data_IF_359399342400
#
_entry.id   IF_359399342400
#
_cell.length_a   1.000
_cell.length_b   1.000
_cell.length_c   1.000
_cell.angle_alpha   90.00
_cell.angle_beta   90.00
_cell.angle_gamma   90.00
#
_symmetry.space_group_name_H-M   'P 1'
#
loop_
_entity.id
_entity.type
_entity.pdbx_description
1 polymer ?
#
# COMPACT_ATOMS: atom_id res chain seq x y z
N UNK A 1 7.56 -3.54 -0.81
CA UNK A 1 6.92 -3.33 -2.26
C UNK A 1 5.57 -4.50 -1.43
N UNK A 2 4.79 -4.00 -1.61
CA UNK A 2 3.55 -5.02 -1.27
C UNK A 2 3.12 -5.48 -2.57
N UNK A 3 2.64 -6.95 -2.65
CA UNK A 3 2.49 -7.51 -4.23
C UNK A 3 0.57 -8.21 -3.60
N UNK A 4 0.76 -8.81 -2.41
CA UNK A 4 -0.74 -8.64 -1.49
C UNK A 4 -1.10 -7.63 -0.48
N UNK A 5 -2.08 -7.90 -0.09
CA UNK A 5 -2.89 -7.05 0.71
C UNK A 5 -3.92 -7.54 1.52
N UNK A 6 -4.15 -7.85 2.40
CA UNK A 6 -6.34 -7.88 2.87
C UNK A 6 -6.86 -6.79 2.88
N UNK A 7 -8.13 -6.62 2.28
CA UNK A 7 -9.00 -5.88 2.27
C UNK A 7 -9.81 -5.58 3.72
N UNK A 8 -10.39 -4.70 4.11
CA UNK A 8 -11.57 -4.26 4.95
C UNK A 8 -12.49 -5.58 5.11
N UNK A 9 -12.48 -6.02 6.70
CA UNK A 9 -13.80 -6.92 6.66
C UNK A 9 -14.94 -5.86 6.80
N UNK A 10 -16.08 -6.65 6.12
CA UNK A 10 -17.23 -5.78 5.99
C UNK A 10 -18.38 -6.72 6.75
N UNK A 11 -19.06 -6.04 7.65
CA UNK A 11 -20.18 -6.31 8.53
C UNK A 11 -21.37 -5.93 7.97
N UNK A 12 -22.70 -6.22 7.84
CA UNK A 12 -23.38 -5.83 8.53
C UNK A 12 -24.23 -6.21 9.35
N UNK A 13 -24.74 -5.40 10.25
CA UNK A 13 -25.69 -5.39 11.08
C UNK A 13 -26.88 -5.25 11.53
N UNK A 14 -27.70 -6.30 11.06
CA UNK A 14 -29.31 -6.45 10.97
C UNK A 14 -30.21 -5.92 12.29
N UNK A 15 -30.72 -5.14 12.08
CA UNK A 15 -31.52 -4.63 13.44
C UNK A 15 -32.69 -4.03 12.61
N UNK A 16 -34.19 -4.01 13.66
CA UNK A 16 -35.71 -3.76 13.72
C UNK A 16 -35.39 -1.95 13.73
N UNK A 17 -34.43 -1.44 14.47
CA UNK A 17 -33.82 -0.15 15.06
C UNK A 17 -32.65 0.53 14.59
N UNK A 18 -32.69 0.52 13.22
CA UNK A 18 -31.70 1.21 12.47
C UNK A 18 -30.74 2.67 13.22
N UNK A 19 -31.76 3.64 13.65
CA UNK A 19 -30.78 4.49 14.56
C UNK A 19 -30.18 4.45 15.67
N UNK A 20 -30.87 3.74 16.49
CA UNK A 20 -30.26 2.78 17.96
C UNK A 20 -29.44 2.53 18.04
N UNK A 21 -29.27 1.55 16.75
CA UNK A 21 -28.03 0.99 16.62
C UNK A 21 -26.57 1.37 15.93
N UNK A 22 -26.89 2.45 15.50
CA UNK A 22 -25.92 3.53 14.73
C UNK A 22 -25.93 4.71 15.71
N UNK A 23 -26.53 5.38 16.31
CA UNK A 23 -25.93 5.62 17.99
C UNK A 23 -24.89 4.79 18.54
N UNK A 24 -25.46 3.48 18.98
CA UNK A 24 -25.04 2.49 19.78
C UNK A 24 -23.28 2.34 19.26
N UNK A 25 -23.25 2.17 17.81
CA UNK A 25 -21.94 2.11 17.43
C UNK A 25 -21.30 3.38 17.41
N UNK A 26 -21.76 4.39 17.19
CA UNK A 26 -20.64 5.98 17.32
C UNK A 26 -20.08 5.62 18.20
N UNK A 27 -21.26 5.34 19.60
CA UNK A 27 -20.71 6.07 21.15
C UNK A 27 -19.84 4.69 21.88
N UNK A 28 -19.98 3.17 20.87
CA UNK A 28 -19.03 2.24 21.36
C UNK A 28 -17.83 2.42 21.21
N UNK A 29 -17.61 3.25 19.58
CA UNK A 29 -16.16 2.83 18.94
C UNK A 29 -15.54 4.27 18.56
N UNK A 30 -16.58 5.45 19.08
CA UNK A 30 -16.21 6.41 19.19
C UNK A 30 -16.08 6.99 17.71
N UNK A 31 -16.81 6.73 16.47
CA UNK A 31 -16.48 6.95 15.15
C UNK A 31 -18.24 7.55 14.80
N UNK A 32 -18.11 8.66 13.40
CA UNK A 32 -19.35 8.97 13.05
C UNK A 32 -19.38 8.89 11.83
N UNK A 33 -20.86 8.13 10.94
CA UNK A 33 -21.06 8.03 9.23
C UNK A 33 -20.63 8.41 8.81
N UNK A 34 -20.58 7.93 7.72
CA UNK A 34 -19.70 8.14 6.97
C UNK A 34 -20.34 7.89 5.47
N UNK A 35 -20.30 8.54 4.36
CA UNK A 35 -20.42 8.43 3.06
C UNK A 35 -20.20 6.65 3.20
N UNK A 36 -20.74 5.64 2.27
CA UNK A 36 -20.22 4.02 1.97
C UNK A 36 -19.20 4.38 1.32
N UNK A 37 -19.57 4.92 0.02
CA UNK A 37 -17.91 4.84 -0.76
C UNK A 37 -16.45 5.84 -0.10
N UNK A 38 -16.84 6.61 0.69
CA UNK A 38 -15.94 7.28 1.51
C UNK A 38 -14.74 6.36 2.56
N UNK A 39 -16.19 5.67 3.38
CA UNK A 39 -16.02 4.49 4.27
C UNK A 39 -15.18 3.40 3.45
N UNK A 40 -15.34 3.14 2.18
CA UNK A 40 -14.85 1.56 1.69
C UNK A 40 -13.52 2.18 1.33
N UNK A 41 -13.02 3.88 0.43
CA UNK A 41 -12.02 4.04 -0.01
C UNK A 41 -11.19 4.64 1.24
N UNK A 42 -11.23 4.73 2.29
CA UNK A 42 -10.40 5.18 3.04
C UNK A 42 -9.74 4.20 3.82
N UNK A 43 -10.84 2.89 3.92
CA UNK A 43 -10.49 1.77 4.75
C UNK A 43 -8.86 1.09 4.40
N UNK A 44 -8.28 0.80 5.23
CA UNK A 44 -7.04 -0.12 5.44
C UNK A 44 -7.29 -1.75 5.70
N UNK A 45 -6.21 -2.41 5.86
CA UNK A 45 -5.88 -4.02 6.05
C UNK A 45 -6.25 -4.38 7.51
N UNK A 46 -7.14 -5.31 7.77
CA UNK A 46 -7.53 -5.38 8.93
C UNK A 46 -8.27 -4.42 9.99
N UNK A 47 -9.05 -3.37 9.09
CA UNK A 47 -10.07 -2.48 9.27
C UNK A 47 -11.15 -2.70 9.44
N UNK A 48 -12.50 -2.65 9.69
CA UNK A 48 -13.92 -3.03 9.71
C UNK A 48 -14.60 -1.96 8.49
N UNK A 49 -15.39 -2.27 7.96
CA UNK A 49 -16.22 -1.05 7.57
C UNK A 49 -17.92 -2.21 8.02
N UNK A 50 -18.53 -1.11 8.81
CA UNK A 50 -19.86 -2.02 9.03
C UNK A 50 -21.13 -0.85 8.37
N UNK A 51 -22.21 -1.67 8.26
CA UNK A 51 -23.18 -1.15 7.90
C UNK A 51 -24.00 -1.56 8.60
N UNK A 52 -25.17 -0.45 8.91
CA UNK A 52 -26.57 -0.58 9.81
C UNK A 52 -27.73 -0.95 9.05
N UNK A 53 -28.47 -1.91 8.68
CA UNK A 53 -29.92 -2.24 7.90
C UNK A 53 -30.58 -2.88 8.52
N UNK A 54 -31.90 -2.97 7.86
CA UNK A 54 -33.00 -3.50 8.43
C UNK A 54 -33.06 -5.14 8.35
N UNK A 55 -33.66 -5.69 9.20
CA UNK A 55 -33.84 -7.35 9.57
C UNK A 55 -33.99 -7.94 8.80
N UNK A 56 -34.86 -7.80 7.37
CA UNK A 56 -35.06 -8.58 6.48
C UNK A 56 -35.05 -8.56 5.42
N UNK A 57 -33.98 -7.71 4.77
CA UNK A 57 -33.41 -7.21 3.79
C UNK A 57 -32.54 -8.97 3.32
N UNK A 58 -33.12 -9.69 2.46
CA UNK A 58 -31.97 -10.84 2.00
C UNK A 58 -30.80 -10.44 1.26
N UNK A 59 -30.96 -9.51 0.69
CA UNK A 59 -29.55 -9.03 -0.01
C UNK A 59 -28.70 -7.93 0.65
N UNK A 60 -27.42 -8.12 1.18
CA UNK A 60 -26.00 -6.97 1.74
C UNK A 60 -26.14 -6.23 0.81
N UNK A 61 -27.18 -5.46 -0.03
CA UNK A 61 -26.91 -4.08 -0.60
C UNK A 61 -26.34 -3.32 0.37
N UNK A 62 -25.06 -2.94 0.20
CA UNK A 62 -24.31 -1.26 1.20
C UNK A 62 -25.50 0.04 1.09
N UNK A 63 -26.06 0.14 2.38
CA UNK A 63 -26.19 1.26 2.37
C UNK A 63 -25.54 2.62 1.92
N UNK A 64 -26.56 4.00 2.08
CA UNK A 64 -25.65 4.99 1.62
C UNK A 64 -24.69 5.39 2.60
N UNK A 65 -24.56 5.06 4.28
CA UNK A 65 -23.33 5.47 5.09
C UNK A 65 -22.80 4.89 5.60
N UNK A 66 -21.76 4.18 6.10
CA UNK A 66 -21.05 3.24 6.74
C UNK A 66 -20.46 4.02 8.18
N UNK A 67 -19.96 3.19 8.67
CA UNK A 67 -19.10 3.38 10.03
C UNK A 67 -18.01 2.76 9.34
N UNK A 68 -16.73 3.46 9.47
CA UNK A 68 -14.54 3.13 9.71
C UNK A 68 -14.44 2.58 11.07
N UNK A 69 -13.95 1.37 11.36
CA UNK A 69 -13.95 0.95 11.98
C UNK A 69 -12.18 0.79 12.22
N UNK A 70 -11.12 1.45 13.15
CA UNK A 70 -9.69 1.34 12.65
C UNK A 70 -9.52 -0.19 13.92
N UNK A 71 -10.31 -0.94 13.26
CA UNK A 71 -9.98 -2.59 14.77
C UNK A 71 -11.00 -3.74 13.90
N UNK A 72 -9.96 -4.84 13.86
CA UNK A 72 -10.63 -6.21 13.06
C UNK A 72 -11.91 -6.44 13.44
N UNK A 73 -12.67 -7.47 12.35
CA UNK A 73 -13.97 -7.76 12.80
C UNK A 73 -14.07 -8.47 13.95
N UNK A 74 -13.03 -9.74 14.49
CA UNK A 74 -13.02 -10.01 16.28
C UNK A 74 -13.45 -9.25 17.27
N UNK A 75 -12.29 -8.07 16.84
CA UNK A 75 -12.65 -7.47 18.00
C UNK A 75 -14.07 -6.09 18.03
N UNK A 76 -14.74 -5.83 16.68
CA UNK A 76 -15.54 -4.88 16.39
C UNK A 76 -17.06 -5.68 16.86
N UNK A 77 -17.12 -6.93 16.54
CA UNK A 77 -18.26 -8.24 17.17
C UNK A 77 -18.01 -8.24 18.46
N UNK A 78 -16.74 -8.62 19.30
CA UNK A 78 -16.34 -8.59 20.77
C UNK A 78 -17.17 -7.84 21.28
N UNK A 79 -16.98 -6.52 20.71
CA UNK A 79 -17.49 -5.28 21.00
C UNK A 79 -19.13 -5.17 21.29
N UNK A 80 -19.73 -5.27 20.45
CA UNK A 80 -21.09 -5.39 19.49
C UNK A 80 -21.83 -6.58 20.94
N UNK A 81 -20.94 -7.78 21.17
CA UNK A 81 -21.39 -8.75 21.79
C UNK A 81 -21.81 -8.30 23.28
N UNK A 82 -20.29 -7.84 23.73
CA UNK A 82 -19.98 -6.85 25.06
C UNK A 82 -20.59 -6.57 25.86
N UNK A 83 -21.11 -5.63 24.95
CA UNK A 83 -22.13 -4.19 24.65
C UNK A 83 -23.50 -4.57 25.04
N UNK A 84 -23.81 -6.02 24.22
CA UNK A 84 -25.13 -6.24 24.01
C UNK A 84 -26.10 -5.21 23.12
N UNK A 85 -25.69 -4.84 22.05
CA UNK A 85 -26.02 -4.12 21.13
C UNK A 85 -27.20 -4.27 20.71
N UNK A 86 -28.06 -3.50 20.20
CA UNK A 86 -29.71 -3.94 19.86
C UNK A 86 -29.44 -4.40 18.35
N UNK A 87 -28.62 -5.45 18.22
CA UNK A 87 -28.50 -6.12 16.81
C UNK A 87 -28.89 -7.47 16.92
N UNK A 88 -30.09 -7.86 16.23
CA UNK A 88 -30.81 -9.09 15.99
C UNK A 88 -29.62 -10.20 14.73
N UNK A 89 -28.95 -9.36 14.38
CA UNK A 89 -28.05 -10.38 13.72
C UNK A 89 -26.90 -10.14 12.88
N UNK A 90 -25.94 -10.17 12.69
CA UNK A 90 -24.41 -9.89 12.22
C UNK A 90 -24.73 -10.94 10.89
N UNK A 91 -24.06 -10.46 9.66
CA UNK A 91 -23.78 -10.41 8.29
C UNK A 91 -22.31 -10.80 8.25
N UNK A 92 -21.56 -11.37 7.70
CA UNK A 92 -20.11 -10.89 7.32
C UNK A 92 -20.01 -11.67 5.92
N UNK A 93 -19.25 -10.25 5.30
CA UNK A 93 -19.14 -10.64 3.54
C UNK A 93 -17.86 -11.28 3.26
N UNK A 94 -18.19 -11.53 2.07
CA UNK A 94 -16.87 -12.54 1.94
C UNK A 94 -15.65 -11.72 2.13
N UNK A 95 -14.28 -12.01 2.06
CA UNK A 95 -13.10 -12.17 2.46
C UNK A 95 -12.32 -11.46 1.20
N UNK A 96 -12.15 -10.65 1.05
CA UNK A 96 -11.16 -9.66 -0.59
C UNK A 96 -9.64 -10.14 0.29
N UNK A 97 -9.04 -10.18 -0.81
CA UNK A 97 -7.41 -10.63 -0.71
C UNK A 97 -7.46 -9.17 -2.29
N UNK A 98 -7.12 -8.21 -2.07
CA UNK A 98 -5.75 -7.18 -2.77
C UNK A 98 -4.59 -7.82 -4.16
N UNK A 99 -4.53 -7.61 -4.84
CA UNK A 99 -3.54 -8.27 -5.55
C UNK A 99 -2.87 -7.47 -6.44
N UNK A 100 -1.84 -6.81 -6.61
CA UNK A 100 -1.49 -5.87 -7.19
C UNK A 100 -0.47 -6.56 -8.26
N UNK A 101 -1.37 -5.68 -9.72
CA UNK A 101 -0.58 -6.53 -11.20
C UNK A 101 -0.77 -5.35 -12.10
N UNK A 102 0.81 -4.76 -12.41
CA UNK A 102 0.75 -3.20 -12.95
C UNK A 102 0.65 -3.67 -14.60
N UNK A 103 0.71 -4.47 -14.82
CA UNK A 103 -0.21 -4.85 -16.27
C UNK A 103 -0.41 -6.30 -16.79
N UNK A 104 -1.26 -6.62 -17.75
CA UNK A 104 -1.65 -7.40 -18.16
C UNK A 104 -2.24 -8.02 -17.25
N UNK A 105 -4.05 -7.21 -16.60
CA UNK A 105 -4.76 -7.41 -15.83
C UNK A 105 -5.59 -8.57 -16.37
N UNK A 106 -6.37 -8.76 -17.53
CA UNK A 106 -6.42 -9.59 -17.47
C UNK A 106 -6.21 -10.96 -18.00
N UNK A 107 -4.93 -11.42 -18.29
CA UNK A 107 -3.57 -12.50 -18.47
C UNK A 107 -4.10 -13.07 -16.88
N UNK A 108 -4.07 -12.04 -15.95
CA UNK A 108 -3.46 -12.15 -14.46
C UNK A 108 -4.91 -12.74 -14.01
N UNK A 109 -6.21 -12.50 -13.84
CA UNK A 109 -7.59 -13.25 -13.98
C UNK A 109 -7.65 -14.13 -14.05
N UNK A 110 -7.31 -14.28 -15.18
CA UNK A 110 -7.60 -15.65 -16.12
C UNK A 110 -6.52 -16.25 -15.00
N UNK A 111 -5.17 -16.46 -15.15
CA UNK A 111 -4.32 -17.06 -14.07
C UNK A 111 -5.39 -17.83 -13.29
N UNK A 112 -5.81 -16.68 -12.13
CA UNK A 112 -5.93 -16.89 -10.61
C UNK A 112 -7.20 -17.83 -11.04
N UNK A 113 -8.03 -17.55 -12.01
CA UNK A 113 -8.93 -18.27 -12.05
C UNK A 113 -8.95 -19.47 -12.37
N UNK A 114 -7.99 -20.11 -13.17
CA UNK A 114 -7.95 -21.28 -13.83
C UNK A 114 -6.92 -21.54 -12.88
N UNK A 115 -6.34 -21.45 -11.90
CA UNK A 115 -5.59 -21.73 -10.46
C UNK A 115 -6.40 -22.59 -9.52
N UNK A 116 -7.02 -21.52 -8.87
CA UNK A 116 -7.94 -21.65 -7.35
C UNK A 116 -9.60 -22.13 -8.08
N UNK A 117 -9.58 -22.21 -9.46
CA UNK A 117 -11.53 -22.90 -9.58
C UNK A 117 -12.16 -21.84 -9.08
N UNK A 118 -12.20 -20.40 -9.28
CA UNK A 118 -12.76 -19.24 -9.41
C UNK A 118 -13.62 -18.61 -10.88
N UNK A 119 -14.50 -17.49 -10.40
CA UNK A 119 -14.89 -16.73 -11.26
C UNK A 119 -14.62 -15.36 -11.74
N UNK A 120 -14.15 -14.92 -12.96
CA UNK A 120 -14.33 -13.63 -13.14
C UNK A 120 -15.09 -12.95 -13.47
N UNK A 121 -15.14 -11.67 -12.65
CA UNK A 121 -16.30 -10.62 -12.56
C UNK A 121 -15.52 -9.51 -12.24
N UNK A 122 -16.36 -8.41 -11.80
CA UNK A 122 -16.00 -7.34 -11.26
C UNK A 122 -16.66 -7.26 -10.05
N UNK A 123 -15.68 -5.97 -9.20
CA UNK A 123 -15.86 -6.67 -8.10
C UNK A 123 -17.15 -6.35 -7.08
N UNK A 124 -18.23 -5.27 -7.44
CA UNK A 124 -19.14 -5.14 -6.68
C UNK A 124 -20.37 -6.88 -6.98
N UNK A 125 -20.09 -7.54 -8.37
CA UNK A 125 -20.99 -8.85 -8.25
C UNK A 125 -20.55 -9.95 -7.81
N UNK A 126 -18.95 -9.71 -7.48
CA UNK A 126 -18.58 -10.80 -6.67
C UNK A 126 -18.61 -10.59 -5.01
N UNK A 127 -18.83 -9.38 -4.06
CA UNK A 127 -19.32 -9.42 -3.23
C UNK A 127 -20.71 -9.68 -3.17
N UNK A 128 -21.80 -9.33 -4.30
CA UNK A 128 -23.05 -9.52 -3.92
C UNK A 128 -23.46 -10.94 -3.95
N UNK A 129 -22.62 -11.81 -5.23
CA UNK A 129 -22.91 -13.15 -5.34
C UNK A 129 -21.70 -14.39 -4.57
N UNK A 130 -20.86 -13.78 -3.56
CA UNK A 130 -20.14 -14.02 -2.67
C UNK A 130 -20.55 -14.44 -1.00
N UNK A 131 -20.59 -15.46 -0.34
CA UNK A 131 -20.41 -15.66 1.04
C UNK A 131 -19.18 -15.40 1.89
N UNK A 132 -19.87 -15.40 3.32
CA UNK A 132 -18.84 -15.45 4.21
C UNK A 132 -17.88 -16.58 4.00
N UNK A 133 -18.45 -17.55 3.76
CA UNK A 133 -16.81 -18.85 3.70
C UNK A 133 -16.34 -18.81 2.00
N UNK A 134 -16.64 -17.52 1.29
CA UNK A 134 -15.96 -17.52 -0.10
C UNK A 134 -14.73 -16.27 -0.12
N UNK A 135 -13.71 -16.59 -0.99
CA UNK A 135 -12.57 -15.68 -1.23
C UNK A 135 -12.68 -14.88 -2.42
N UNK A 136 -12.47 -13.72 -2.32
CA UNK A 136 -12.09 -12.71 -3.59
C UNK A 136 -10.90 -12.59 -3.81
N UNK A 137 -10.34 -12.53 -4.81
CA UNK A 137 -8.92 -12.11 -5.20
C UNK A 137 -9.63 -10.72 -6.23
N UNK A 138 -9.53 -9.79 -5.35
CA UNK A 138 -9.32 -8.19 -6.20
C UNK A 138 -8.14 -8.04 -7.27
N UNK A 139 -8.26 -7.67 -7.99
CA UNK A 139 -6.91 -7.44 -9.09
C UNK A 139 -6.48 -6.09 -9.19
N UNK A 140 -5.51 -4.95 -8.76
CA UNK A 140 -5.46 -4.05 -8.63
C UNK A 140 -3.96 -3.38 -9.67
N UNK A 141 -3.61 -2.36 -10.64
CA UNK A 141 -2.60 -1.90 -10.47
C UNK A 141 -1.88 -0.83 -9.62
N UNK A 142 -2.65 -0.41 -8.65
CA UNK A 142 -2.67 0.76 -7.66
C UNK A 142 -1.61 0.17 -6.43
N UNK A 143 -1.05 0.94 -6.02
CA UNK A 143 -0.02 0.72 -5.02
C UNK A 143 -1.13 -0.08 -3.65
N UNK A 144 -0.56 -1.41 -3.06
CA UNK A 144 -0.74 -1.70 -2.32
C UNK A 144 -1.58 -0.73 -0.46
N UNK A 145 0.13 0.14 -0.74
CA UNK A 145 0.19 0.91 0.69
C UNK A 145 -0.96 1.94 0.90
N UNK A 146 -1.72 2.18 -0.46
CA UNK A 146 -2.57 3.25 -0.30
C UNK A 146 -4.20 2.55 -0.26
N UNK A 147 -4.35 3.38 0.41
CA UNK A 147 -6.56 3.15 -0.01
C UNK A 147 -6.86 2.90 -1.14
N UNK A 148 -7.45 1.49 -1.57
CA UNK A 148 -8.16 1.58 -2.79
C UNK A 148 -9.86 0.96 -3.08
N UNK A 149 -10.52 1.82 -3.38
CA UNK A 149 -11.84 2.04 -4.24
C UNK A 149 -12.00 1.03 -4.53
N UNK A 150 -13.57 0.73 -4.72
CA UNK A 150 -14.00 -0.45 -5.50
C UNK A 150 -13.28 -0.47 -7.18
N UNK A 151 -13.40 1.28 -7.54
CA UNK A 151 -13.37 1.45 -9.01
C UNK A 151 -12.13 1.60 -9.14
N UNK A 152 -10.76 1.41 -8.02
CA UNK A 152 -9.45 1.14 -8.57
C UNK A 152 -9.36 -0.39 -8.13
N UNK A 153 -10.26 -1.36 -8.52
CA UNK A 153 -10.33 -2.83 -8.70
C UNK A 153 -10.58 -3.06 -9.87
N UNK A 154 -9.57 -3.25 -10.75
CA UNK A 154 -9.67 -3.47 -12.21
C UNK A 154 -10.58 -4.84 -12.81
N UNK A 155 -10.71 -5.76 -11.86
CA UNK A 155 -11.83 -7.24 -11.52
C UNK A 155 -11.47 -7.54 -10.63
N UNK A 156 -12.21 -9.13 -9.94
CA UNK A 156 -11.91 -9.56 -9.26
C UNK A 156 -12.36 -11.37 -9.54
N UNK A 157 -11.92 -12.27 -8.78
CA UNK A 157 -11.89 -13.68 -8.73
C UNK A 157 -12.66 -14.06 -7.90
N UNK A 158 -13.76 -14.66 -8.11
CA UNK A 158 -14.72 -15.16 -6.81
C UNK A 158 -14.48 -16.74 -6.62
N UNK A 159 -13.38 -16.98 -5.49
CA UNK A 159 -13.24 -18.67 -5.16
C UNK A 159 -14.01 -18.97 -4.37
N UNK A 160 -14.76 -20.08 -4.52
CA UNK A 160 -15.91 -20.78 -3.38
C UNK A 160 -14.83 -21.62 -2.44
N UNK A 161 -14.40 -21.19 -1.43
CA UNK A 161 -12.91 -21.87 -0.60
C UNK A 161 -12.99 -20.79 -0.02
N UNK A 162 -12.48 -21.55 1.31
CA UNK A 162 -12.16 -20.51 2.81
C UNK A 162 -10.83 -19.95 2.11
N UNK A 163 -11.23 -18.19 2.98
CA UNK A 163 -9.80 -17.77 3.18
C UNK A 163 -8.42 -17.87 3.19
N UNK A 164 -8.41 -18.79 4.53
CA UNK A 164 -6.78 -19.65 5.27
C UNK A 164 -6.57 -20.73 3.89
N UNK A 165 -7.29 -21.61 3.54
CA UNK A 165 -6.76 -22.56 2.04
C UNK A 165 -6.16 -21.29 1.15
N UNK A 166 -7.13 -20.40 0.34
CA UNK A 166 -6.54 -19.90 -0.69
C UNK A 166 -5.20 -18.82 -0.38
N UNK A 167 -5.93 -18.06 1.45
CA UNK A 167 -4.46 -17.42 1.37
C UNK A 167 -2.95 -17.98 0.97
N UNK A 168 -3.59 -19.28 1.92
CA UNK A 168 -2.08 -20.26 1.98
C UNK A 168 -1.38 -20.58 0.53
N UNK A 169 -2.38 -20.57 -0.47
CA UNK A 169 -1.82 -21.33 -1.79
C UNK A 169 -1.31 -20.04 -2.33
N UNK A 170 -2.11 -18.75 -2.16
CA UNK A 170 -1.47 -17.83 -3.00
C UNK A 170 -0.19 -17.07 -2.28
N UNK A 171 -0.03 -17.32 -0.86
CA UNK A 171 1.27 -16.54 -0.75
C UNK A 171 2.43 -17.59 -1.03
N UNK A 172 2.56 -19.25 -1.59
CA UNK A 172 3.41 -19.80 -2.02
C UNK A 172 3.58 -19.28 -3.36
N UNK A 173 2.73 -18.88 -4.06
CA UNK A 173 2.47 -18.59 -5.42
C UNK A 173 2.69 -17.61 -6.08
N UNK A 174 2.71 -16.75 -5.56
CA UNK A 174 2.97 -15.48 -6.14
C UNK A 174 4.53 -14.97 -6.08
N UNK A 175 5.29 -15.66 -5.85
CA UNK A 175 6.44 -15.52 -7.03
C UNK A 175 6.45 -15.83 -8.16
N UNK A 176 5.58 -17.18 -8.48
CA UNK A 176 5.49 -17.87 -9.44
C UNK A 176 4.49 -16.94 -10.81
N UNK A 177 3.77 -16.34 -9.57
CA UNK A 177 2.47 -15.46 -10.74
C UNK A 177 3.15 -13.97 -11.12
N UNK A 178 3.85 -13.57 -10.51
CA UNK A 178 4.98 -12.29 -10.38
C UNK A 178 5.73 -12.56 -11.46
N UNK A 179 6.28 -13.97 -11.64
CA UNK A 179 7.48 -14.09 -12.88
C UNK A 179 6.79 -14.19 -14.18
N UNK A 180 5.11 -14.91 -14.32
CA UNK A 180 3.86 -14.81 -15.41
C UNK A 180 3.93 -13.84 -15.87
N UNK A 181 3.14 -12.91 -14.42
CA UNK A 181 2.64 -11.26 -14.79
C UNK A 181 2.76 -10.53 -15.00
N UNK A 182 4.10 -10.01 -14.38
CA UNK A 182 5.22 -8.97 -14.11
C UNK A 182 6.11 -8.44 -15.40
N UNK A 183 5.60 -7.46 -15.83
CA UNK A 183 7.44 -6.72 -16.63
C UNK A 183 8.71 -7.42 -16.57
N UNK A 184 9.57 -6.99 -17.42
CA UNK A 184 10.85 -7.16 -17.14
C UNK A 184 11.22 -6.49 -15.85
N UNK A 185 11.59 -7.34 -15.03
CA UNK A 185 12.17 -6.99 -13.45
C UNK A 185 13.38 -6.45 -13.93
N UNK A 186 13.89 -5.18 -13.43
CA UNK A 186 15.16 -4.00 -13.26
C UNK A 186 15.46 -4.52 -12.02
N UNK A 187 17.02 -5.08 -12.21
CA UNK A 187 17.87 -4.74 -10.95
C UNK A 187 18.50 -3.18 -10.92
N UNK A 188 17.87 -2.62 -9.89
CA UNK A 188 18.87 -1.20 -9.46
C UNK A 188 19.74 -1.41 -8.27
N UNK A 189 21.12 -0.60 -8.70
CA UNK A 189 21.45 0.13 -7.14
C UNK A 189 21.90 1.15 -6.99
N UNK A 190 20.99 1.16 -5.90
CA UNK A 190 20.68 2.64 -5.13
C UNK A 190 22.15 2.48 -3.98
N UNK A 191 22.75 3.83 -4.18
CA UNK A 191 24.41 4.20 -3.35
C UNK A 191 23.94 5.43 -2.40
N UNK A 192 23.83 5.47 -1.19
CA UNK A 192 23.78 6.21 -0.29
C UNK A 192 25.09 6.87 0.47
N UNK A 193 25.58 8.47 -0.78
CA UNK A 193 26.64 9.02 0.11
C UNK A 193 26.60 10.31 1.16
N UNK A 194 26.86 10.42 2.38
CA UNK A 194 26.47 11.00 3.21
C UNK A 194 28.04 11.59 3.94
N UNK A 195 28.22 12.86 3.43
CA UNK A 195 29.16 13.86 4.07
C UNK A 195 29.21 13.89 5.76
N UNK A 196 28.24 13.93 6.36
CA UNK A 196 28.05 14.22 7.76
C UNK A 196 28.00 12.45 8.88
N UNK A 197 28.17 11.78 8.17
CA UNK A 197 27.93 10.49 8.82
C UNK A 197 27.11 9.99 8.70
N UNK A 198 25.85 10.75 8.76
CA UNK A 198 24.29 10.30 9.63
C UNK A 198 23.71 9.01 8.62
N UNK A 199 24.50 8.48 8.50
CA UNK A 199 24.19 7.25 7.19
C UNK A 199 22.45 6.56 8.08
N UNK A 200 22.16 6.19 9.28
CA UNK A 200 21.19 5.46 9.67
C UNK A 200 19.81 6.07 9.61
N UNK A 201 20.32 7.67 9.69
CA UNK A 201 18.49 8.07 9.44
C UNK A 201 18.78 8.53 7.73
N UNK A 202 19.90 8.54 7.01
CA UNK A 202 19.50 8.95 5.83
C UNK A 202 18.93 7.33 4.80
N UNK A 203 19.46 6.33 5.78
CA UNK A 203 18.95 5.10 5.31
C UNK A 203 17.78 4.81 5.83
N UNK A 204 16.88 4.92 7.00
CA UNK A 204 15.65 4.98 7.16
C UNK A 204 15.28 5.82 6.44
N UNK A 205 15.23 6.85 5.93
CA UNK A 205 14.57 7.91 5.12
C UNK A 205 14.12 6.95 3.77
N UNK A 206 15.07 6.51 3.41
CA UNK A 206 15.44 5.83 2.21
C UNK A 206 14.68 4.65 1.67
N UNK A 207 14.41 3.72 3.26
CA UNK A 207 13.77 2.36 2.79
C UNK A 207 11.94 2.71 3.27
N UNK A 208 12.06 3.90 4.18
CA UNK A 208 10.70 4.14 4.11
C UNK A 208 9.91 5.08 2.88
N UNK A 209 10.47 5.41 2.18
CA UNK A 209 10.20 5.73 1.32
C UNK A 209 9.74 5.03 0.08
N UNK A 210 10.56 4.05 -0.21
CA UNK A 210 11.12 2.64 -0.71
C UNK A 210 9.55 2.30 -0.72
N UNK A 211 9.75 1.67 0.57
CA UNK A 211 8.39 0.48 1.32
C UNK A 211 7.05 1.35 1.19
N UNK A 212 6.72 2.61 1.37
CA UNK A 212 5.65 3.27 0.85
C UNK A 212 5.12 3.89 -0.09
N UNK A 213 5.98 3.51 -1.25
CA UNK A 213 5.76 4.11 -2.56
C UNK A 213 5.29 2.76 -3.33
N UNK A 214 6.01 1.86 -2.65
CA UNK A 214 5.90 0.56 -3.04
C UNK A 214 6.79 0.61 -4.53
N UNK A 215 7.97 0.95 -4.32
CA UNK A 215 9.16 0.96 -5.37
C UNK A 215 9.93 -0.53 -5.92
N UNK A 216 9.48 -1.05 -5.05
CA UNK A 216 10.22 -2.55 -5.76
C UNK A 216 10.68 -3.13 -4.20
N UNK A 217 11.07 -4.68 -4.68
CA UNK A 217 11.72 -5.51 -3.67
C UNK A 217 13.48 -4.94 -3.47
N UNK A 218 13.72 -4.40 -2.07
CA UNK A 218 14.93 -4.56 -1.61
C UNK A 218 15.28 -6.03 -1.09
N UNK A 219 16.36 -6.70 -2.38
CA UNK A 219 17.50 -7.97 -2.19
C UNK A 219 18.52 -8.27 -1.71
N UNK A 220 19.56 -6.81 -1.66
CA UNK A 220 20.04 -6.92 -0.71
C UNK A 220 20.72 -5.40 -0.08
N UNK A 221 21.60 -5.47 0.75
CA UNK A 221 21.79 -3.98 1.33
C UNK A 221 23.02 -4.25 1.96
N UNK A 222 23.74 -3.19 2.55
CA UNK A 222 25.08 -3.27 3.43
C UNK A 222 26.05 -2.25 2.52
N UNK A 223 27.18 -2.17 3.22
CA UNK A 223 28.38 -1.41 3.36
C UNK A 223 29.47 -1.93 2.18
N UNK A 224 29.53 -0.85 1.25
CA UNK A 224 30.59 -0.70 -0.10
C UNK A 224 31.25 0.28 0.00
N UNK A 225 32.47 0.18 -0.88
CA UNK A 225 33.91 1.27 -0.81
C UNK A 225 33.58 1.71 -2.41
N UNK A 226 33.25 3.20 -2.75
CA UNK A 226 33.82 3.73 -3.86
C UNK A 226 34.74 4.90 -3.69
N UNK A 227 35.34 4.91 -5.50
CA UNK A 227 36.33 5.11 -5.86
C UNK A 227 36.07 5.80 -6.55
N UNK A 228 35.30 7.50 -5.94
CA UNK A 228 34.94 8.39 -6.75
C UNK A 228 36.27 9.31 -7.73
N UNK A 229 37.23 9.16 -7.51
CA UNK A 229 38.95 9.38 -7.75
C UNK A 229 39.81 8.46 -7.78
N UNK A 230 40.70 8.39 -8.26
CA UNK A 230 42.07 7.04 -7.93
C UNK A 230 42.43 7.64 -6.66
N UNK A 231 42.86 6.66 -5.37
CA UNK A 231 42.71 6.48 -3.85
C UNK A 231 41.94 7.78 -3.31
N UNK A 232 40.64 8.10 -3.78
CA UNK A 232 39.74 8.31 -2.72
C UNK A 232 38.89 7.48 -2.54
N UNK A 233 38.96 6.67 -1.40
CA UNK A 233 38.17 6.00 -1.39
C UNK A 233 37.05 6.40 -0.20
N UNK A 234 35.82 6.42 -0.53
CA UNK A 234 34.43 6.75 0.34
C UNK A 234 33.58 5.50 0.73
N UNK A 235 33.44 5.63 1.95
CA UNK A 235 32.23 4.91 2.13
C UNK A 235 30.89 4.72 1.87
N UNK A 236 30.37 3.77 1.02
CA UNK A 236 28.99 4.29 1.11
C UNK A 236 28.37 2.73 1.28
N UNK A 237 26.94 3.46 1.38
CA UNK A 237 25.73 2.49 1.56
C UNK A 237 24.59 2.00 0.47
N UNK A 238 25.18 0.68 0.45
CA UNK A 238 24.71 0.30 -0.85
C UNK A 238 23.33 -0.64 -0.74
N UNK A 239 22.61 -0.55 -1.60
CA UNK A 239 21.22 -1.12 -1.76
C UNK A 239 20.88 -1.44 -3.42
N UNK A 240 20.22 -3.03 -2.85
CA UNK A 240 20.22 -3.45 -4.36
C UNK A 240 18.26 -3.45 -4.52
N UNK A 241 17.61 -2.82 -5.67
CA UNK A 241 16.19 -2.74 -5.58
C UNK A 241 15.81 -3.60 -7.08
N UNK A 242 15.06 -4.65 -6.69
CA UNK A 242 14.20 -5.76 -7.47
C UNK A 242 12.72 -4.82 -7.86
N UNK A 243 12.61 -4.08 -8.99
CA UNK A 243 11.48 -3.29 -9.41
C UNK A 243 11.09 -3.01 -10.93
N UNK A 244 9.76 -3.14 -11.11
CA UNK A 244 9.33 -3.20 -12.58
C UNK A 244 8.89 -1.49 -12.79
N UNK A 245 9.41 -0.85 -11.63
CA UNK A 245 8.83 0.67 -12.24
C UNK A 245 9.68 1.19 -13.38
N UNK A 246 10.07 2.58 -13.45
CA UNK A 246 11.09 3.16 -14.79
C UNK A 246 12.37 3.25 -13.79
N UNK A 247 13.32 2.86 -14.41
CA UNK A 247 14.29 3.32 -13.54
C UNK A 247 14.70 5.27 -12.91
N UNK A 248 14.43 5.78 -14.41
CA UNK A 248 14.28 7.22 -14.22
C UNK A 248 13.26 7.59 -13.34
N UNK A 249 12.37 7.26 -13.20
CA UNK A 249 11.33 7.34 -12.44
C UNK A 249 11.60 7.04 -10.54
N UNK A 250 11.87 5.91 -10.32
CA UNK A 250 12.92 5.80 -9.00
C UNK A 250 13.59 6.48 -8.89
N UNK A 251 14.85 6.73 -9.86
CA UNK A 251 15.69 7.98 -9.26
C UNK A 251 15.19 9.67 -9.22
N UNK A 252 14.32 9.75 -9.59
CA UNK A 252 13.14 11.26 -10.06
C UNK A 252 12.76 11.21 -8.19
N UNK A 253 11.97 10.52 -7.76
CA UNK A 253 11.29 10.00 -6.42
C UNK A 253 12.74 10.53 -5.04
N UNK A 254 13.52 9.21 -5.59
CA UNK A 254 14.99 9.69 -4.56
C UNK A 254 15.38 10.96 -4.53
N UNK A 255 15.54 11.87 -5.33
CA UNK A 255 16.07 13.21 -5.37
C UNK A 255 15.27 14.06 -4.46
N UNK A 256 14.20 13.77 -4.01
CA UNK A 256 13.16 14.55 -3.64
C UNK A 256 13.76 14.29 -2.13
N UNK A 257 14.40 13.32 -1.80
CA UNK A 257 15.17 13.51 -0.03
C UNK A 257 16.47 13.59 -0.02
N UNK A 258 17.44 14.09 -0.91
CA UNK A 258 18.37 14.35 -0.92
C UNK A 258 18.95 15.75 -0.34
N UNK A 259 17.74 16.85 -0.30
CA UNK A 259 18.11 18.30 0.02
C UNK A 259 16.67 18.18 0.96
N UNK A 260 16.72 19.48 1.80
CA UNK A 260 15.58 20.19 2.42
C UNK A 260 16.10 21.90 2.54
N UNK A 261 15.57 22.68 1.87
CA UNK A 261 15.44 23.26 1.44
C UNK A 261 16.99 23.71 0.55
N UNK A 262 18.12 24.42 0.32
CA UNK A 262 19.85 24.50 0.13
C UNK A 262 20.14 23.75 0.72
N UNK A 263 19.96 22.65 1.70
CA UNK A 263 21.15 21.99 2.32
C UNK A 263 21.05 20.51 1.75
N UNK A 264 21.71 20.16 1.40
CA UNK A 264 22.22 18.46 0.75
C UNK A 264 22.30 17.82 2.17
N UNK A 265 20.77 16.52 2.40
CA UNK A 265 21.67 15.64 3.50
C UNK A 265 21.93 14.66 3.21
N UNK A 266 22.21 14.05 1.66
CA UNK A 266 22.76 13.01 1.03
C UNK A 266 23.28 13.41 -0.38
N UNK A 267 24.18 12.48 -1.25
CA UNK A 267 23.70 11.72 -2.16
C UNK A 267 23.18 10.76 -2.65
N UNK A 268 22.10 10.84 -3.48
CA UNK A 268 21.37 9.31 -3.53
C UNK A 268 21.94 9.25 -4.87
N UNK A 269 22.26 8.20 -5.50
CA UNK A 269 22.57 7.85 -6.83
C UNK A 269 21.70 6.51 -7.19
N UNK A 270 21.64 6.39 -8.50
CA UNK A 270 20.79 4.89 -8.74
C UNK A 270 21.68 4.88 -10.08
N UNK A 271 21.85 3.39 -9.94
CA UNK A 271 22.33 2.60 -11.01
C UNK A 271 21.56 1.60 -11.86
N UNK A 272 21.27 1.33 -13.10
CA UNK A 272 20.94 0.64 -13.91
C UNK A 272 21.89 -0.35 -14.50
N UNK A 273 21.91 -1.81 -14.42
CA UNK A 273 23.21 -2.76 -14.69
C UNK A 273 24.67 -2.13 -14.65
N UNK A 274 24.80 -1.26 -13.52
CA UNK A 274 26.25 -0.96 -13.48
C UNK A 274 26.26 0.32 -14.22
N UNK A 275 25.51 1.03 -14.93
CA UNK A 275 24.96 2.61 -15.49
C UNK A 275 24.37 3.30 -14.64
N UNK A 276 25.22 4.35 -13.90
CA UNK A 276 24.53 5.68 -13.23
C UNK A 276 23.38 6.66 -14.11
N UNK A 277 22.80 6.48 -13.78
CA UNK A 277 21.17 7.27 -13.99
C UNK A 277 21.64 8.72 -14.22
N UNK A 278 21.65 9.38 -14.95
CA UNK A 278 22.27 10.78 -14.79
C UNK A 278 21.24 12.05 -14.28
N UNK A 279 21.24 12.96 -13.24
CA UNK A 279 19.84 13.98 -12.85
C UNK A 279 19.23 14.42 -14.59
N UNK A 280 20.15 14.83 -15.29
CA UNK A 280 19.66 15.01 -16.95
C UNK A 280 18.76 14.53 -17.69
N UNK A 281 18.56 13.14 -17.55
CA UNK A 281 17.92 12.25 -17.48
C UNK A 281 16.29 12.34 -17.19
N UNK A 282 16.26 13.06 -16.34
CA UNK A 282 15.04 13.26 -15.17
C UNK A 282 14.09 13.91 -15.56
N UNK A 283 14.49 14.96 -16.72
CA UNK A 283 13.81 16.40 -17.27
C UNK A 283 14.44 17.05 -17.24
N UNK A 284 13.71 18.64 -18.08
CA UNK A 284 14.22 19.91 -18.45
C UNK A 284 13.77 20.84 -16.78
N UNK A 285 14.75 20.67 -16.27
CA UNK A 285 15.11 21.32 -15.16
C UNK A 285 16.31 22.46 -14.97
N UNK A 286 16.31 23.63 -14.68
CA UNK A 286 17.65 24.67 -14.81
C UNK A 286 18.63 24.72 -13.94
N UNK A 287 17.70 23.53 -12.83
CA UNK A 287 18.55 23.37 -11.72
C UNK A 287 18.57 21.92 -11.03
N UNK A 288 19.77 21.50 -10.15
CA UNK A 288 19.53 20.34 -9.33
C UNK A 288 18.66 20.45 -8.27
N UNK A 289 18.27 21.48 -7.84
CA UNK A 289 17.99 22.22 -6.82
C UNK A 289 15.73 22.07 -7.53
N UNK A 290 15.45 22.90 -8.16
CA UNK A 290 14.48 23.05 -8.46
C UNK A 290 14.27 21.48 -9.10
N UNK A 291 14.58 20.51 -9.05
CA UNK A 291 14.28 19.06 -9.51
C UNK A 291 13.99 18.50 -8.05
N UNK A 292 15.51 18.78 -7.24
CA UNK A 292 14.87 18.25 -5.76
C UNK A 292 13.69 18.64 -5.20
N UNK A 293 13.34 20.07 -5.94
CA UNK A 293 12.07 20.45 -5.09
C UNK A 293 10.62 19.84 -5.66
N UNK A 294 10.57 20.05 -6.87
CA UNK A 294 9.39 19.37 -7.68
C UNK A 294 9.72 17.71 -7.39
N UNK A 295 10.43 16.76 -7.12
CA UNK A 295 10.88 15.76 -6.75
C UNK A 295 9.89 15.56 -5.59
N UNK A 296 10.61 16.44 -4.39
CA UNK A 296 9.81 16.78 -3.16
C UNK A 296 8.39 16.56 -3.27
N UNK A 297 8.04 17.80 -3.16
CA UNK A 297 6.62 18.24 -3.69
C UNK A 297 5.80 16.91 -3.81
N UNK A 298 6.54 16.34 -5.31
CA UNK A 298 5.56 14.94 -5.80
C UNK A 298 5.77 13.99 -4.74
N UNK A 299 6.83 13.64 -4.46
CA UNK A 299 7.22 12.39 -3.07
C UNK A 299 5.99 12.56 -2.22
N UNK A 300 6.24 14.16 -1.78
CA UNK A 300 4.92 13.99 -0.25
C UNK A 300 3.99 13.97 -0.41
N UNK A 301 3.50 14.40 -1.85
CA UNK A 301 2.08 13.92 -2.71
C UNK A 301 1.48 12.79 -1.97
N UNK A 302 2.45 11.83 -2.52
CA UNK A 302 2.48 10.28 -2.89
C UNK A 302 2.90 9.56 -1.53
N UNK A 303 3.11 9.57 -0.35
CA UNK A 303 3.62 9.65 0.60
C UNK A 303 2.20 9.55 1.79
N UNK A 304 1.94 8.52 2.78
CA UNK A 304 1.24 8.75 3.59
C UNK A 304 1.39 9.27 4.90
N UNK A 305 0.59 10.19 5.38
CA UNK A 305 0.43 10.65 6.35
C UNK A 305 1.70 10.46 7.60
N UNK A 306 1.50 9.57 7.93
CA UNK A 306 2.32 9.30 9.04
C UNK A 306 4.07 8.36 8.84
N UNK A 307 4.11 8.39 7.65
CA UNK A 307 5.47 8.21 6.92
C UNK A 307 5.90 9.84 6.54
N UNK A 308 4.89 11.09 6.20
CA UNK A 308 5.53 11.97 5.84
C UNK A 308 5.62 13.08 7.35
N UNK A 309 4.89 12.67 8.40
CA UNK A 309 5.10 13.43 9.37
C UNK A 309 6.66 12.65 9.95
N UNK A 310 7.20 11.17 9.82
CA UNK A 310 8.23 10.50 10.35
C UNK A 310 9.75 11.09 9.05
N UNK A 311 9.34 11.00 8.03
CA UNK A 311 10.43 11.54 7.09
C UNK A 311 10.59 13.23 7.62
N UNK A 312 9.92 14.17 8.00
CA UNK A 312 9.63 15.68 8.42
C UNK A 312 10.68 15.73 9.99
N UNK A 313 10.19 14.50 10.88
CA UNK A 313 11.21 14.65 11.88
C UNK A 313 12.38 14.24 11.57
N UNK A 314 12.80 13.44 10.81
CA UNK A 314 14.39 13.03 11.04
C UNK A 314 15.13 13.93 9.72
N UNK A 315 14.34 14.35 8.66
CA UNK A 315 14.89 16.03 7.91
C UNK A 315 15.35 16.74 9.16
N UNK A 316 14.10 17.15 10.56
CA UNK A 316 14.86 18.38 11.32
C UNK A 316 15.73 18.15 11.61
N UNK A 317 16.30 16.41 12.78
CA UNK A 317 17.34 15.90 13.02
C UNK A 317 18.60 16.19 12.43
N UNK A 318 18.58 15.68 11.01
CA UNK A 318 19.56 16.01 9.88
C UNK A 318 19.79 17.40 9.84
N UNK A 319 18.89 18.16 9.55
CA UNK A 319 19.53 19.68 9.31
C UNK A 319 19.55 20.71 11.01
N UNK A 320 18.84 20.03 12.03
CA UNK A 320 19.64 20.84 12.92
C UNK A 320 20.90 20.20 13.80
N UNK A 321 21.60 19.25 13.38
CA UNK A 321 22.77 18.47 13.85
C UNK A 321 23.55 18.75 12.97
N UNK A 322 23.38 18.89 11.92
CA UNK A 322 24.39 19.06 10.56
C UNK A 322 25.32 20.42 10.87
N UNK A 323 26.62 20.52 11.05
CA UNK A 323 27.90 21.49 11.60
C UNK A 323 27.83 22.17 9.92
N UNK A 324 27.92 23.34 9.88
CA UNK A 324 28.18 24.30 8.86
C UNK A 324 29.40 23.96 8.86
#
# INVERSE_FOLDING_TARGET
MKVIRFGPSILFLRTRDSELVKRAVSEAFGVDELPTDEAIKLSNEFETVVFVTEEWKKETIPPETAFLIGAHAPVVLSEIVNRNLPVEKVHVESTLILLRIPTNVEDGLRLLAEKYGGEIMDIRTAFDEGEAGDTIIGVTTKKLSAPIGPDEIAGAVLIRRDFLSVYHELTIDVPVLLLRLMPEWKELTIKVYDTDKRYDENIERLMMVIENLDLGFVVGEGWDWDYPRPFMRVPVYKLKLLTWEDPVRVKFLLKGIEYVGYKRLCDIDVFLEGKKIHWTSLGKYDSKFELAKAAREELERNLSEDVLERLRKIDEVLVSESKD
#
